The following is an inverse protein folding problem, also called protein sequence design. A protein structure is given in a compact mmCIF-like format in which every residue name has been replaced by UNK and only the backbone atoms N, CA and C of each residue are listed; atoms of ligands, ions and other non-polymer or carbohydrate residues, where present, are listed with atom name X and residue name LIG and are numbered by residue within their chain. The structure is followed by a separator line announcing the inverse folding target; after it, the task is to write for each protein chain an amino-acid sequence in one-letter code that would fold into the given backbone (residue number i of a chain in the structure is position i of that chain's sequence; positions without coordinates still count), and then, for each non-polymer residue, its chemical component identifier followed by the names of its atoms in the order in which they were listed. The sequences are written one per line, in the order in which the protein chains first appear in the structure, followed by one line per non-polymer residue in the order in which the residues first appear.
data_IF_002843995112
#
_entry.id   IF_002843995112
#
_cell.length_a   1.000
_cell.length_b   1.000
_cell.length_c   1.000
_cell.angle_alpha   90.00
_cell.angle_beta   90.00
_cell.angle_gamma   90.00
#
_symmetry.space_group_name_H-M   'P 1'
#
loop_
_entity.id
_entity.type
_entity.pdbx_description
1 polymer ?
#
# COMPACT_ATOMS: atom_id res chain seq x y z
N UNK A 1 -10.11 10.96 0.54
CA UNK A 1 -10.63 10.10 -0.53
C UNK A 1 -9.38 9.53 -1.69
N UNK A 2 -9.34 8.66 -1.95
CA UNK A 2 -8.21 7.37 -3.12
C UNK A 2 -7.08 7.52 -2.77
N UNK A 3 -6.59 6.68 -1.92
CA UNK A 3 -5.71 5.37 -2.58
C UNK A 3 -4.88 4.63 -1.56
N UNK A 4 -6.08 3.85 -0.74
CA UNK A 4 -5.84 2.34 -0.44
C UNK A 4 -5.68 1.57 -1.39
N UNK A 5 -4.19 1.74 -1.70
CA UNK A 5 -4.03 0.29 -2.59
C UNK A 5 -4.07 -0.65 -1.73
N UNK A 6 -5.11 -1.29 -1.64
CA UNK A 6 -4.89 -2.55 -1.48
C UNK A 6 -3.68 -3.75 -1.62
N UNK A 7 -2.95 -3.82 -0.65
CA UNK A 7 -2.03 -4.69 -0.39
C UNK A 7 -2.98 -5.95 -0.80
N UNK A 8 -2.59 -6.55 -1.80
CA UNK A 8 -2.87 -7.81 -2.11
C UNK A 8 -2.01 -8.98 -1.33
N UNK A 9 -1.87 -9.19 -0.10
CA UNK A 9 -1.60 -10.07 0.05
C UNK A 9 -1.83 -11.60 -0.14
N UNK A 10 -1.70 -11.89 -1.16
CA UNK A 10 -1.90 -13.28 -2.01
C UNK A 10 -0.54 -13.83 -2.67
N UNK A 11 -0.03 -13.94 -1.51
CA UNK A 11 1.59 -14.93 -1.73
C UNK A 11 1.09 -15.94 -1.81
N UNK A 12 -0.20 -16.35 -1.62
CA UNK A 12 -0.37 -17.93 -1.75
C UNK A 12 -0.14 -18.57 -3.08
N UNK A 13 -0.65 -18.05 -4.59
CA UNK A 13 -0.60 -18.37 -5.78
C UNK A 13 1.19 -18.42 -6.24
N UNK A 14 2.20 -17.62 -5.45
CA UNK A 14 3.40 -17.94 -5.64
C UNK A 14 4.30 -19.07 -4.94
N UNK A 15 3.57 -19.22 -3.14
CA UNK A 15 3.95 -20.05 -2.65
C UNK A 15 3.33 -21.81 -3.33
N UNK A 16 2.23 -21.99 -3.94
CA UNK A 16 1.45 -23.04 -4.76
C UNK A 16 2.60 -23.28 -5.98
N UNK A 17 2.97 -22.29 -6.70
CA UNK A 17 3.65 -22.57 -7.87
C UNK A 17 5.32 -23.13 -7.50
N UNK A 18 5.59 -22.26 -6.22
CA UNK A 18 7.17 -22.73 -5.86
C UNK A 18 7.27 -24.23 -5.40
N UNK A 19 6.25 -24.23 -4.37
CA UNK A 19 6.27 -25.64 -4.09
C UNK A 19 5.71 -27.01 -5.02
N UNK A 20 4.87 -26.56 -6.39
CA UNK A 20 4.99 -27.17 -7.61
C UNK A 20 6.25 -27.32 -8.13
N UNK A 21 7.02 -26.83 -8.53
CA UNK A 21 8.05 -26.82 -8.82
C UNK A 21 9.50 -27.62 -8.42
N UNK A 22 9.35 -27.04 -7.00
CA UNK A 22 10.54 -27.49 -6.56
C UNK A 22 9.62 -29.48 -6.44
N UNK A 23 8.49 -29.64 -6.07
CA UNK A 23 8.12 -31.12 -6.03
C UNK A 23 8.66 -31.84 -7.76
N UNK A 24 8.41 -30.43 -8.84
CA UNK A 24 9.22 -31.29 -9.98
C UNK A 24 10.12 -31.69 -9.76
N UNK A 25 11.11 -30.92 -9.39
CA UNK A 25 12.61 -30.89 -9.33
C UNK A 25 12.35 -32.40 -8.50
N UNK A 26 12.04 -32.25 -7.54
CA UNK A 26 12.71 -33.78 -6.71
C UNK A 26 12.04 -34.89 -7.77
N UNK A 27 10.75 -35.27 -8.39
CA UNK A 27 10.39 -36.21 -9.15
C UNK A 27 11.88 -36.41 -10.21
N UNK A 28 12.16 -35.43 -10.54
CA UNK A 28 13.35 -35.36 -11.87
C UNK A 28 14.46 -36.38 -11.27
N UNK A 29 14.92 -35.05 -9.76
CA UNK A 29 16.15 -35.99 -9.63
C UNK A 29 15.89 -37.59 -9.11
N UNK A 30 14.77 -38.00 -8.57
CA UNK A 30 14.16 -39.44 -8.41
C UNK A 30 14.35 -40.45 -9.46
N UNK A 31 13.52 -39.81 -10.39
CA UNK A 31 13.46 -40.69 -12.53
C UNK A 31 14.94 -40.70 -12.47
N UNK A 32 15.89 -39.84 -12.50
CA UNK A 32 17.00 -39.61 -12.84
C UNK A 32 17.95 -40.92 -12.16
N UNK A 33 17.79 -41.00 -11.04
CA UNK A 33 18.10 -41.96 -10.03
C UNK A 33 17.28 -44.00 -10.93
N UNK A 34 16.46 -43.82 -10.66
CA UNK A 34 16.03 -44.72 -11.49
C UNK A 34 16.27 -45.28 -13.21
N UNK A 35 16.78 -44.18 -13.47
CA UNK A 35 17.48 -44.11 -14.78
C UNK A 35 19.08 -44.72 -14.79
N UNK A 36 19.56 -44.37 -13.54
CA UNK A 36 20.72 -45.05 -13.15
C UNK A 36 20.51 -46.81 -12.73
N UNK A 37 19.55 -46.76 -12.04
CA UNK A 37 19.22 -48.20 -11.33
C UNK A 37 18.93 -48.88 -12.56
N UNK A 38 18.59 -48.69 -13.57
CA UNK A 38 17.99 -49.22 -14.77
C UNK A 38 19.29 -49.68 -15.38
N UNK A 39 20.39 -49.17 -15.31
CA UNK A 39 21.50 -49.84 -16.29
C UNK A 39 22.27 -50.54 -15.23
N UNK A 40 22.11 -51.07 -13.97
CA UNK A 40 22.77 -51.82 -13.32
C UNK A 40 21.65 -52.78 -12.32
N UNK A 41 21.57 -53.71 -12.44
CA UNK A 41 22.85 -54.99 -12.91
C UNK A 41 22.05 -55.62 -14.06
N UNK A 42 21.06 -55.46 -14.55
CA UNK A 42 20.34 -56.32 -15.45
C UNK A 42 20.11 -55.31 -16.49
N UNK A 43 21.00 -54.92 -17.61
CA UNK A 43 20.29 -53.71 -18.82
C UNK A 43 19.03 -54.29 -19.15
N UNK A 44 17.98 -53.78 -18.90
CA UNK A 44 16.79 -53.57 -19.89
C UNK A 44 16.34 -52.57 -20.38
N UNK A 45 16.63 -52.72 -21.59
CA UNK A 45 17.02 -51.05 -22.74
C UNK A 45 15.19 -50.61 -22.74
N UNK A 46 14.59 -51.57 -22.92
CA UNK A 46 12.59 -50.81 -22.47
C UNK A 46 12.25 -50.20 -21.36
N UNK A 47 13.16 -50.47 -20.04
CA UNK A 47 13.20 -49.88 -18.49
C UNK A 47 13.81 -48.76 -18.57
N UNK A 48 14.92 -48.80 -19.33
CA UNK A 48 15.58 -47.45 -19.60
C UNK A 48 15.30 -46.52 -20.50
N UNK A 49 14.69 -46.87 -22.03
CA UNK A 49 13.79 -46.29 -22.34
C UNK A 49 12.64 -45.36 -21.75
N UNK A 50 11.95 -46.00 -21.39
CA UNK A 50 10.30 -45.71 -20.55
C UNK A 50 11.20 -44.76 -19.35
N UNK A 51 11.90 -44.96 -18.81
CA UNK A 51 12.52 -44.08 -17.72
C UNK A 51 13.23 -42.52 -17.74
N UNK A 52 13.77 -42.60 -19.18
CA UNK A 52 14.32 -41.57 -19.91
C UNK A 52 13.26 -40.65 -20.67
N UNK A 53 12.25 -41.34 -21.05
CA UNK A 53 10.94 -40.81 -21.83
C UNK A 53 10.08 -39.85 -20.27
N UNK A 54 9.94 -40.46 -19.09
CA UNK A 54 9.05 -39.84 -18.25
C UNK A 54 10.31 -38.78 -17.38
N UNK A 55 11.13 -38.53 -17.73
CA UNK A 55 12.29 -37.84 -17.26
C UNK A 55 11.83 -36.79 -18.00
N UNK A 56 11.75 -37.08 -19.20
CA UNK A 56 11.99 -35.79 -20.58
C UNK A 56 10.69 -34.93 -20.23
N UNK A 57 9.56 -35.87 -19.99
CA UNK A 57 8.26 -35.11 -19.40
C UNK A 57 7.76 -34.37 -18.29
N UNK A 58 8.81 -35.08 -17.23
CA UNK A 58 8.89 -34.14 -16.24
C UNK A 58 9.34 -32.86 -16.54
N UNK A 59 11.05 -32.67 -16.86
CA UNK A 59 11.89 -31.76 -17.56
C UNK A 59 10.94 -30.54 -18.02
N UNK A 60 9.98 -30.99 -19.21
CA UNK A 60 8.91 -30.12 -20.22
C UNK A 60 7.90 -29.61 -19.05
N UNK A 61 7.17 -30.50 -18.08
CA UNK A 61 6.65 -29.88 -17.44
C UNK A 61 6.87 -28.58 -16.47
N UNK A 62 8.33 -29.01 -16.07
CA UNK A 62 9.31 -28.25 -14.93
C UNK A 62 9.35 -26.91 -15.64
N UNK A 63 9.33 -26.75 -16.90
CA UNK A 63 9.82 -25.43 -18.23
C UNK A 63 8.49 -25.06 -18.30
N UNK A 64 7.35 -26.02 -18.14
CA UNK A 64 5.97 -25.11 -18.50
C UNK A 64 5.28 -24.35 -17.07
N UNK A 65 5.96 -24.95 -15.48
CA UNK A 65 5.64 -24.30 -14.25
C UNK A 65 6.37 -23.23 -14.28
N UNK A 66 7.34 -22.92 -14.87
CA UNK A 66 8.32 -21.62 -14.84
C UNK A 66 6.81 -20.56 -15.35
N UNK A 67 6.26 -21.12 -16.39
CA UNK A 67 5.73 -20.00 -17.35
C UNK A 67 4.94 -19.18 -16.34
N UNK A 68 4.10 -17.90 -16.63
CA UNK A 68 3.05 -16.83 -15.86
C UNK A 68 1.73 -17.66 -15.94
N UNK A 69 0.79 -17.93 -15.68
CA UNK A 69 -0.46 -18.26 -15.57
C UNK A 69 -0.30 -19.60 -15.96
N UNK A 70 0.69 -20.66 -16.43
CA UNK A 70 0.60 -21.60 -16.74
C UNK A 70 0.31 -23.05 -15.87
N UNK A 71 -0.04 -22.09 -14.21
CA UNK A 71 0.04 -23.24 -12.90
C UNK A 71 -0.91 -24.23 -13.01
N UNK A 72 -2.70 -23.96 -13.49
CA UNK A 72 -3.36 -24.60 -13.48
C UNK A 72 -3.05 -25.91 -14.44
N UNK A 73 -2.76 -25.46 -15.46
CA UNK A 73 -2.41 -26.41 -16.43
C UNK A 73 -1.49 -27.82 -16.47
N UNK A 74 -0.61 -27.00 -15.33
CA UNK A 74 0.44 -27.96 -15.13
C UNK A 74 0.13 -28.78 -13.88
N UNK A 75 -0.45 -28.00 -12.87
CA UNK A 75 -1.20 -29.08 -11.90
C UNK A 75 -2.38 -30.26 -12.38
N UNK A 76 -3.16 -29.89 -13.48
CA UNK A 76 -4.03 -31.08 -14.15
C UNK A 76 -3.14 -31.83 -14.97
N UNK A 77 -1.60 -31.47 -15.67
CA UNK A 77 -1.14 -32.51 -16.19
C UNK A 77 -0.41 -33.41 -14.94
N UNK A 78 -0.13 -33.22 -13.95
CA UNK A 78 0.65 -33.56 -12.63
C UNK A 78 -0.61 -34.61 -12.06
N UNK A 79 -1.68 -33.95 -12.23
CA UNK A 79 -3.08 -34.83 -11.25
C UNK A 79 -3.33 -35.92 -12.20
N UNK A 80 -3.06 -35.91 -13.82
CA UNK A 80 -3.52 -36.99 -14.68
C UNK A 80 -2.36 -38.28 -14.60
N UNK A 81 -1.18 -37.21 -14.66
CA UNK A 81 0.10 -38.75 -13.95
C UNK A 81 -0.08 -39.19 -12.93
N UNK A 82 -0.59 -38.75 -11.81
CA UNK A 82 -0.48 -38.63 -10.71
C UNK A 82 -1.64 -40.23 -10.05
N UNK A 83 -2.63 -39.86 -11.10
CA UNK A 83 -4.10 -40.73 -11.71
C UNK A 83 -3.38 -42.13 -12.12
N UNK A 84 -2.65 -41.94 -12.82
CA UNK A 84 -1.77 -43.09 -13.95
C UNK A 84 -1.24 -43.83 -13.40
N UNK A 85 -0.64 -43.12 -12.07
CA UNK A 85 0.67 -43.71 -11.09
C UNK A 85 -0.19 -44.36 -9.95
N UNK A 86 -0.96 -44.24 -9.32
CA UNK A 86 -1.89 -45.02 -8.72
C UNK A 86 -2.03 -45.98 -9.10
N UNK A 87 -2.72 -46.13 -10.34
CA UNK A 87 -4.11 -47.03 -10.81
C UNK A 87 -2.68 -47.89 -10.70
N UNK A 88 -1.51 -47.32 -11.88
CA UNK A 88 -0.05 -48.91 -12.10
C UNK A 88 0.03 -49.58 -10.69
N UNK A 89 0.59 -48.53 -9.68
CA UNK A 89 0.99 -49.06 -8.24
C UNK A 89 -0.23 -49.89 -7.64
N UNK A 90 -1.32 -49.45 -7.55
CA UNK A 90 -2.61 -50.22 -7.30
C UNK A 90 -2.63 -52.02 -7.93
N UNK A 91 -2.50 -52.11 -9.03
CA UNK A 91 -2.63 -53.26 -10.29
C UNK A 91 -1.30 -53.97 -9.84
N UNK A 92 -0.03 -53.31 -9.84
CA UNK A 92 1.44 -53.98 -10.29
C UNK A 92 1.33 -54.07 -8.31
N UNK A 93 1.48 -53.85 -7.44
CA UNK A 93 1.96 -53.69 -5.51
C UNK A 93 0.89 -54.44 -4.82
N UNK A 94 0.26 -55.42 -4.87
CA UNK A 94 -0.87 -55.52 -4.62
C UNK A 94 -2.54 -55.02 -3.86
N UNK A 95 -2.71 -53.92 -4.22
CA UNK A 95 -3.36 -52.93 -3.95
C UNK A 95 -3.39 -52.33 -2.51
N UNK A 96 -4.23 -52.22 -1.26
CA UNK A 96 -4.46 -52.27 -0.16
C UNK A 96 -3.72 -52.15 0.47
N UNK A 97 -3.09 -54.03 0.29
CA UNK A 97 -2.36 -54.90 1.05
C UNK A 97 -1.03 -53.98 0.57
N UNK A 98 -0.66 -53.46 -0.08
CA UNK A 98 0.71 -53.28 -0.19
C UNK A 98 1.43 -51.45 -0.23
N UNK A 99 1.82 -50.51 -0.97
CA UNK A 99 2.34 -49.59 -1.11
C UNK A 99 0.95 -48.35 -1.77
N UNK A 100 0.28 -48.90 -1.73
CA UNK A 100 -1.01 -47.98 -1.84
C UNK A 100 -1.38 -47.05 -0.91
N UNK A 101 -1.45 -47.75 -0.03
CA UNK A 101 -2.03 -46.45 1.05
C UNK A 101 -1.11 -45.32 1.49
N UNK A 102 0.47 -45.46 1.08
CA UNK A 102 1.25 -44.86 1.24
C UNK A 102 1.52 -43.85 0.09
N UNK A 103 1.36 -44.10 -0.89
CA UNK A 103 1.06 -43.30 -2.33
C UNK A 103 -0.27 -42.45 -2.05
N UNK A 104 -1.23 -42.99 -1.46
CA UNK A 104 -2.57 -42.58 -1.31
C UNK A 104 -2.60 -41.06 -0.09
N UNK A 105 -1.60 -41.16 1.03
CA UNK A 105 -0.87 -40.14 1.71
C UNK A 105 -0.18 -39.24 1.19
N UNK A 106 0.75 -39.34 0.28
CA UNK A 106 1.36 -38.42 -0.18
C UNK A 106 0.87 -37.44 -1.40
N UNK A 107 0.24 -38.60 -2.39
CA UNK A 107 -0.84 -37.58 -3.41
C UNK A 107 -2.05 -36.75 -2.78
N UNK A 108 -2.60 -37.27 -1.44
CA UNK A 108 -3.48 -36.35 -0.92
C UNK A 108 -2.96 -35.03 -0.59
N UNK A 109 -1.70 -35.28 -0.23
CA UNK A 109 -0.74 -34.26 0.96
C UNK A 109 -0.86 -33.60 -0.21
N UNK A 110 -0.68 -34.07 -1.11
CA UNK A 110 0.41 -33.18 -2.76
C UNK A 110 -0.78 -32.21 -2.98
N UNK A 111 -1.72 -32.88 -3.22
CA UNK A 111 -3.24 -31.74 -3.73
C UNK A 111 -3.83 -31.19 -2.50
N UNK A 112 -3.96 -31.36 -1.34
CA UNK A 112 -4.29 -30.51 -0.72
C UNK A 112 -3.22 -28.84 -0.36
N UNK A 113 -1.62 -28.97 -0.83
CA UNK A 113 -0.39 -28.69 -0.62
C UNK A 113 -0.78 -27.36 -2.10
N UNK A 114 -0.82 -28.25 -3.52
CA UNK A 114 -0.45 -27.68 -4.45
C UNK A 114 -1.47 -26.90 -5.03
N UNK A 115 -3.05 -27.36 -4.46
CA UNK A 115 -4.35 -26.63 -5.48
C UNK A 115 -5.04 -26.13 -4.36
N UNK A 116 -5.91 -25.12 -5.05
CA UNK A 116 -6.89 -24.19 -4.23
C UNK A 116 -7.92 -23.96 -4.78
N UNK A 117 -9.25 -23.98 -4.09
CA UNK A 117 -10.56 -23.42 -4.32
C UNK A 117 -11.12 -24.50 -5.08
N UNK A 118 -11.72 -24.53 -6.26
CA UNK A 118 -12.14 -25.51 -7.05
C UNK A 118 -10.87 -26.76 -7.80
N UNK A 119 -10.37 -26.25 -8.20
CA UNK A 119 -9.15 -27.38 -8.39
C UNK A 119 -9.10 -28.29 -7.26
N UNK A 120 -8.97 -27.97 -6.28
CA UNK A 120 -8.78 -28.51 -5.26
C UNK A 120 -9.83 -29.52 -5.06
N UNK A 121 -11.29 -28.88 -5.17
CA UNK A 121 -12.16 -29.50 -4.78
C UNK A 121 -12.39 -30.87 -5.84
N UNK A 122 -12.24 -30.58 -7.57
CA UNK A 122 -12.22 -31.07 -8.42
C UNK A 122 -11.75 -32.23 -8.43
N UNK A 123 -9.71 -31.99 -7.84
CA UNK A 123 -8.50 -33.06 -7.74
C UNK A 123 -9.26 -34.49 -6.70
N UNK A 124 -10.06 -33.39 -5.65
CA UNK A 124 -10.47 -34.83 -4.50
C UNK A 124 -11.58 -35.66 -5.32
N UNK A 125 -12.50 -35.07 -5.55
CA UNK A 125 -13.11 -36.06 -6.16
C UNK A 125 -12.93 -36.57 -7.81
N UNK A 126 -12.24 -36.47 -7.87
CA UNK A 126 -11.35 -37.20 -9.12
C UNK A 126 -11.14 -38.62 -8.53
N UNK A 127 -10.04 -38.14 -7.35
CA UNK A 127 -9.32 -39.13 -6.73
C UNK A 127 -10.42 -40.49 -5.91
N UNK A 128 -11.15 -39.29 -5.41
CA UNK A 128 -12.31 -40.52 -4.75
C UNK A 128 -13.41 -41.02 -6.00
N UNK A 129 -13.39 -40.87 -6.93
CA UNK A 129 -13.95 -41.64 -8.13
C UNK A 129 -13.05 -42.29 -8.25
N UNK A 130 -12.23 -42.31 -8.88
CA UNK A 130 -10.93 -43.36 -8.96
C UNK A 130 -11.07 -44.90 -8.02
N UNK A 131 -11.00 -44.09 -6.71
CA UNK A 131 -10.79 -45.28 -5.61
C UNK A 131 -12.41 -45.74 -5.53
N UNK A 132 -12.97 -45.24 -5.22
CA UNK A 132 -14.47 -45.94 -5.25
C UNK A 132 -14.46 -46.80 -6.61
N UNK A 133 -14.11 -46.37 -7.50
CA UNK A 133 -13.89 -47.60 -9.11
C UNK A 133 -13.13 -48.82 -8.63
N UNK A 134 -12.19 -48.44 -8.09
CA UNK A 134 -11.45 -49.76 -7.79
C UNK A 134 -11.69 -50.85 -6.57
N UNK A 135 -13.07 -50.02 -5.78
CA UNK A 135 -12.85 -50.61 -4.74
C UNK A 135 -14.32 -51.48 -5.03
N UNK A 136 -15.13 -50.54 -5.64
CA UNK A 136 -16.49 -51.76 -6.55
C UNK A 136 -16.36 -52.44 -7.52
N UNK A 137 -15.64 -52.50 -8.55
CA UNK A 137 -14.94 -53.17 -9.78
C UNK A 137 -13.85 -53.95 -9.60
N UNK A 138 -13.22 -54.12 -8.75
CA UNK A 138 -11.84 -54.92 -8.96
C UNK A 138 -11.21 -55.41 -9.82
N UNK A 139 -12.32 -56.52 -10.46
CA UNK A 139 -12.28 -57.54 -11.64
C UNK A 139 -12.37 -56.48 -12.89
N UNK A 140 -13.27 -55.49 -13.26
CA UNK A 140 -12.52 -55.05 -13.81
C UNK A 140 -11.82 -53.96 -14.89
N UNK A 141 -10.39 -53.96 -13.56
CA UNK A 141 -9.37 -53.79 -13.98
C UNK A 141 -8.51 -54.90 -13.90
N UNK A 142 -9.08 -56.24 -13.93
CA UNK A 142 -7.96 -57.54 -13.94
C UNK A 142 -7.46 -57.49 -12.77
N UNK A 143 -8.16 -56.88 -11.74
CA UNK A 143 -7.59 -57.37 -10.32
C UNK A 143 -8.60 -58.86 -9.83
N UNK A 144 -7.83 -59.62 -9.17
CA UNK A 144 -8.72 -61.07 -8.80
C UNK A 144 -9.44 -60.42 -7.49
N UNK A 145 -8.59 -59.54 -6.95
CA UNK A 145 -9.31 -58.48 -5.35
C UNK A 145 -8.67 -57.61 -5.24
N UNK A 146 -9.39 -56.48 -4.20
CA UNK A 146 -8.61 -55.24 -3.89
C UNK A 146 -7.34 -55.43 -2.98
N UNK A 147 -7.20 -56.73 -2.52
CA UNK A 147 -6.40 -57.18 -1.70
C UNK A 147 -5.19 -58.59 -1.82
N UNK A 148 -4.60 -58.38 -3.09
CA UNK A 148 -3.87 -59.43 -3.19
C UNK A 148 -2.46 -59.57 -2.87
N UNK A 149 -2.23 -60.23 -1.35
CA UNK A 149 -0.67 -60.18 -0.80
C UNK A 149 0.43 -61.26 -1.45
N UNK A 150 -0.22 -62.24 -2.56
CA UNK A 150 1.01 -62.63 -3.46
C UNK A 150 1.77 -61.78 -4.40
N UNK A 151 1.22 -60.70 -4.77
CA UNK A 151 2.05 -59.09 -5.41
C UNK A 151 2.78 -58.72 -4.19
N UNK A 152 2.94 -59.17 -3.32
CA UNK A 152 3.72 -58.03 -2.06
C UNK A 152 5.03 -58.87 -2.37
N UNK A 153 5.90 -57.50 -2.28
CA UNK A 153 7.42 -58.09 -1.83
C UNK A 153 8.01 -57.43 -0.72
N UNK A 154 7.87 -57.91 0.81
CA UNK A 154 7.78 -57.43 1.88
C UNK A 154 9.23 -56.93 1.88
N UNK A 155 10.17 -56.65 1.42
CA UNK A 155 11.53 -56.17 1.62
C UNK A 155 11.25 -54.73 0.79
N UNK A 156 10.82 -54.86 -0.21
CA UNK A 156 10.46 -53.71 -0.88
C UNK A 156 9.48 -53.17 -0.61
N UNK A 157 8.77 -53.48 0.10
CA UNK A 157 7.55 -52.48 0.68
C UNK A 157 8.01 -51.43 2.04
N UNK A 158 8.94 -52.28 2.81
CA UNK A 158 9.79 -51.36 4.12
C UNK A 158 10.31 -50.43 3.40
N UNK A 159 10.86 -50.60 2.26
CA UNK A 159 11.73 -49.62 1.75
C UNK A 159 11.10 -48.52 1.36
N UNK A 160 10.10 -48.66 0.36
CA UNK A 160 8.97 -47.53 0.18
C UNK A 160 7.98 -46.85 1.29
N UNK A 161 8.18 -47.50 1.96
CA UNK A 161 7.78 -46.56 3.40
C UNK A 161 8.98 -45.84 4.26
N UNK A 162 9.43 -46.07 4.26
CA UNK A 162 10.91 -45.64 4.29
C UNK A 162 10.77 -44.85 3.77
N UNK A 163 11.13 -44.45 1.99
CA UNK A 163 11.50 -43.33 1.26
C UNK A 163 10.35 -42.62 1.77
N UNK A 164 8.84 -42.84 1.56
CA UNK A 164 7.94 -42.15 1.95
C UNK A 164 7.83 -41.09 2.99
N UNK A 165 8.60 -42.06 4.17
CA UNK A 165 8.71 -40.79 5.60
C UNK A 165 9.75 -40.65 5.01
N UNK A 166 11.01 -40.61 4.25
CA UNK A 166 12.04 -39.67 4.13
C UNK A 166 11.62 -38.30 3.43
N UNK A 167 11.01 -38.06 2.30
CA UNK A 167 10.28 -37.43 1.70
C UNK A 167 8.90 -36.69 3.03
N UNK A 168 8.14 -37.00 3.62
CA UNK A 168 7.01 -36.15 4.11
C UNK A 168 7.74 -35.78 5.31
N UNK A 169 8.51 -35.89 6.10
CA UNK A 169 9.52 -35.31 6.72
C UNK A 169 10.92 -34.44 6.10
N UNK A 170 11.11 -34.82 5.35
CA UNK A 170 11.94 -33.52 4.06
C UNK A 170 11.11 -32.43 4.08
N UNK A 171 9.61 -32.40 3.39
CA UNK A 171 8.49 -32.19 2.79
C UNK A 171 8.41 -31.04 4.19
N UNK A 172 7.87 -31.58 5.38
CA UNK A 172 7.46 -31.05 6.13
C UNK A 172 8.39 -29.74 7.15
N UNK A 173 9.45 -30.02 6.81
CA UNK A 173 10.90 -29.41 7.55
C UNK A 173 10.70 -28.07 5.92
N UNK A 174 10.80 -28.64 5.17
CA UNK A 174 10.90 -27.39 4.29
C UNK A 174 9.86 -26.47 4.11
N UNK A 175 8.81 -26.64 4.97
CA UNK A 175 7.58 -25.91 4.45
C UNK A 175 7.23 -25.40 5.78
N UNK A 176 8.23 -25.76 7.12
CA UNK A 176 8.12 -25.34 8.52
C UNK A 176 9.46 -24.23 8.30
N UNK A 177 10.21 -24.28 7.63
CA UNK A 177 11.42 -22.99 7.25
C UNK A 177 10.88 -22.19 6.20
N UNK A 178 10.10 -22.35 5.04
CA UNK A 178 9.38 -21.29 4.55
C UNK A 178 8.20 -20.85 5.17
N UNK A 179 7.69 -21.21 5.83
CA UNK A 179 6.59 -20.70 6.60
C UNK A 179 6.96 -19.34 7.75
N UNK A 180 8.03 -20.27 8.69
CA UNK A 180 9.21 -19.67 9.40
C UNK A 180 9.63 -18.30 9.11
N UNK A 181 10.20 -18.16 7.32
CA UNK A 181 10.39 -17.45 6.75
C UNK A 181 9.47 -15.78 6.47
N UNK A 182 8.52 -16.62 5.95
CA UNK A 182 7.53 -15.80 5.42
C UNK A 182 6.87 -15.20 7.05
N UNK A 183 6.73 -15.53 7.99
CA UNK A 183 6.40 -15.00 8.99
C UNK A 183 7.03 -13.86 9.85
N UNK A 184 8.39 -14.30 9.37
CA UNK A 184 9.37 -12.70 9.62
C UNK A 184 9.17 -11.93 8.77
N UNK A 185 8.89 -12.05 7.31
CA UNK A 185 8.51 -10.59 6.56
C UNK A 185 7.65 -9.58 6.67
N UNK A 186 6.56 -10.67 7.21
CA UNK A 186 5.19 -10.30 7.66
C UNK A 186 5.34 -9.30 8.90
N UNK A 187 6.07 -10.15 9.81
CA UNK A 187 6.31 -9.25 11.30
C UNK A 187 7.00 -7.92 10.89
N UNK A 188 8.42 -8.13 10.01
CA UNK A 188 9.20 -6.84 9.55
C UNK A 188 7.96 -5.35 8.97
N UNK A 189 7.44 -5.93 7.73
CA UNK A 189 6.00 -5.21 7.71
C UNK A 189 5.06 -4.32 8.45
N UNK A 190 4.77 -5.42 9.58
CA UNK A 190 3.81 -4.58 10.53
C UNK A 190 4.59 -3.88 11.49
N UNK A 191 6.14 -4.00 11.42
CA UNK A 191 6.53 -3.29 12.52
C UNK A 191 6.66 -1.72 11.86
N UNK A 192 7.17 -1.76 10.08
CA UNK A 192 6.90 -0.89 9.17
C UNK A 192 5.92 0.18 9.69
N UNK A 193 4.86 -0.66 9.28
CA UNK A 193 3.57 0.54 9.40
C UNK A 193 3.46 0.76 10.77
N UNK A 194 3.54 0.16 11.66
CA UNK A 194 3.86 0.68 13.43
C UNK A 194 4.36 2.08 13.10
N UNK A 195 5.49 2.18 12.78
CA UNK A 195 6.60 3.11 12.79
C UNK A 195 5.96 4.00 11.91
N UNK A 196 5.26 3.78 11.32
CA UNK A 196 4.68 5.18 9.65
C UNK A 196 3.50 5.58 10.58
N UNK A 197 2.63 4.74 11.17
CA UNK A 197 1.78 5.14 12.21
C UNK A 197 1.77 6.08 12.93
N UNK A 198 3.04 6.05 13.71
CA UNK A 198 3.41 6.46 15.05
C UNK A 198 4.05 8.06 14.53
N UNK A 199 4.66 8.14 13.42
CA UNK A 199 5.28 9.09 12.30
C UNK A 199 3.83 9.92 12.47
N UNK A 200 2.67 9.66 11.47
CA UNK A 200 2.05 10.21 10.85
C UNK A 200 0.68 10.68 11.80
N UNK A 201 0.75 10.02 13.67
CA UNK A 201 0.46 10.86 14.71
C UNK A 201 1.22 11.71 15.12
N UNK A 202 2.36 11.74 14.92
CA UNK A 202 2.79 12.46 15.15
C UNK A 202 3.00 14.09 14.38
N UNK A 203 3.21 14.34 13.48
CA UNK A 203 3.12 15.06 12.23
C UNK A 203 1.83 15.59 12.45
N UNK A 204 0.56 14.72 12.67
CA UNK A 204 -0.26 15.53 12.89
C UNK A 204 -1.37 16.38 14.08
N UNK A 205 -0.50 15.67 15.11
CA UNK A 205 -0.03 16.34 16.12
C UNK A 205 0.34 17.91 16.02
N UNK A 206 1.58 17.76 15.62
CA UNK A 206 2.26 18.95 15.41
C UNK A 206 1.47 19.68 14.88
N UNK A 207 1.14 19.35 13.32
CA UNK A 207 -0.31 20.61 12.53
C UNK A 207 -0.54 20.79 13.23
N UNK A 208 -1.53 20.38 14.34
CA UNK A 208 -2.59 21.01 15.11
C UNK A 208 -2.12 21.94 16.22
N UNK A 209 -1.36 21.52 16.90
CA UNK A 209 -0.57 22.95 17.22
C UNK A 209 -0.63 24.36 16.80
N UNK A 210 0.51 23.73 15.20
CA UNK A 210 0.88 25.06 14.30
C UNK A 210 -0.18 25.59 14.02
N UNK A 211 -1.18 24.84 13.77
CA UNK A 211 -2.81 25.45 13.62
C UNK A 211 -3.24 26.43 14.66
N UNK A 212 -2.99 26.01 15.42
CA UNK A 212 -3.52 27.10 17.13
C UNK A 212 -2.65 28.22 17.23
N UNK A 213 -1.40 28.10 16.99
CA UNK A 213 -0.53 29.22 16.79
C UNK A 213 -0.96 29.80 16.43
N UNK A 214 -0.51 29.57 14.95
CA UNK A 214 -1.17 30.65 13.57
C UNK A 214 -2.41 31.33 14.07
N UNK A 215 -3.83 30.42 14.32
CA UNK A 215 -5.03 31.57 14.63
C UNK A 215 -4.70 32.31 16.04
N UNK A 216 -3.95 32.06 17.02
CA UNK A 216 -3.78 32.91 17.86
C UNK A 216 -3.01 34.22 17.56
N UNK A 217 -1.76 33.84 16.49
CA UNK A 217 -1.16 34.50 15.99
C UNK A 217 -2.21 35.79 14.99
N UNK A 218 -3.01 35.23 14.26
CA UNK A 218 -4.16 35.75 13.31
C UNK A 218 -5.23 36.76 14.36
N UNK A 219 -5.66 36.00 15.20
CA UNK A 219 -6.14 36.73 16.43
C UNK A 219 -5.85 37.96 16.95
N UNK A 220 -4.44 38.07 17.30
CA UNK A 220 -3.77 38.71 17.89
C UNK A 220 -3.82 40.06 16.82
N UNK A 221 -3.46 40.10 15.50
CA UNK A 221 -2.84 40.86 14.59
C UNK A 221 -4.22 41.49 14.32
N UNK A 222 -5.22 40.77 13.84
CA UNK A 222 -6.48 41.28 13.41
C UNK A 222 -7.20 42.76 14.95
N UNK A 223 -6.70 42.21 16.13
CA UNK A 223 -6.87 42.81 17.48
C UNK A 223 -6.37 43.88 17.03
N UNK A 224 -4.93 43.99 17.03
CA UNK A 224 -4.24 45.39 16.85
C UNK A 224 -3.91 46.18 15.34
N UNK A 225 -4.87 45.85 14.19
CA UNK A 225 -4.90 46.17 13.38
C UNK A 225 -6.21 47.05 13.46
N UNK A 226 -7.15 46.21 14.25
CA UNK A 226 -8.67 47.06 14.34
C UNK A 226 -7.99 48.32 15.46
N UNK A 227 -7.45 48.36 16.87
CA UNK A 227 -6.67 49.16 17.63
C UNK A 227 -6.45 50.64 16.88
N UNK A 228 -5.33 50.02 16.23
CA UNK A 228 -4.42 50.97 15.36
C UNK A 228 -5.15 51.78 14.22
N UNK A 229 -6.22 51.11 13.70
CA UNK A 229 -7.11 51.97 12.59
C UNK A 229 -8.25 52.63 13.69
N UNK A 230 -8.99 52.03 14.81
CA UNK A 230 -9.39 53.06 15.42
C UNK A 230 -8.73 54.71 15.69
N UNK A 231 -7.17 54.39 16.43
CA UNK A 231 -6.48 54.93 16.67
C UNK A 231 -6.38 56.14 15.79
N UNK A 232 -5.67 55.53 14.69
CA UNK A 232 -5.81 56.70 13.12
C UNK A 232 -7.12 57.14 12.76
N UNK A 233 -8.06 56.92 12.94
CA UNK A 233 -9.26 57.50 12.61
C UNK A 233 -9.57 58.44 13.50
N UNK A 234 -9.44 58.24 15.19
CA UNK A 234 -9.89 59.32 15.47
C UNK A 234 -8.87 60.29 15.71
N UNK A 235 -7.17 60.08 15.42
CA UNK A 235 -6.10 61.36 15.12
C UNK A 235 -7.05 61.82 14.19
N UNK A 236 -6.88 61.25 13.19
CA UNK A 236 -7.83 61.64 11.42
C UNK A 236 -8.79 62.86 11.85
N UNK A 237 -10.09 62.50 12.73
CA UNK A 237 -11.36 63.34 12.99
C UNK A 237 -10.68 64.32 13.79
N UNK A 238 -9.63 64.08 14.80
CA UNK A 238 -9.45 65.75 15.35
C UNK A 238 -8.66 66.71 14.38
N UNK A 239 -7.71 66.03 13.58
CA UNK A 239 -7.31 66.97 12.72
C UNK A 239 -8.27 67.02 11.52
N UNK A 240 -9.12 66.87 10.80
CA UNK A 240 -10.57 67.02 10.40
C UNK A 240 -10.80 68.54 11.22
N UNK A 241 -11.29 68.41 12.00
CA UNK A 241 -12.29 69.20 13.01
C UNK A 241 -11.07 70.64 13.82
N UNK A 242 -9.79 70.21 13.71
CA UNK A 242 -9.00 71.53 13.97
C UNK A 242 -8.90 72.20 12.38
N UNK A 243 -8.46 71.69 11.60
CA UNK A 243 -8.48 72.14 10.23
C UNK A 243 -9.91 73.18 9.63
N UNK A 244 -11.47 72.70 10.39
CA UNK A 244 -12.19 73.05 9.59
C UNK A 244 -12.44 74.63 10.76
N UNK A 245 -11.65 74.25 12.20
CA UNK A 245 -11.91 75.56 13.30
C UNK A 245 -11.09 76.47 12.29
N UNK A 246 -9.77 75.96 12.36
CA UNK A 246 -8.92 77.08 12.19
C UNK A 246 -9.03 77.82 10.61
N UNK A 247 -9.64 77.03 9.19
CA UNK A 247 -10.39 77.92 8.54
C UNK A 247 -11.22 79.12 8.53
N UNK A 248 -12.28 78.70 9.48
CA UNK A 248 -13.11 79.59 9.75
C UNK A 248 -12.40 80.60 10.49
N UNK A 249 -11.53 80.50 11.68
CA UNK A 249 -10.86 81.19 12.16
C UNK A 249 -10.31 82.43 11.33
N UNK A 250 -9.74 81.86 10.16
CA UNK A 250 -8.78 82.76 9.39
C UNK A 250 -9.56 83.50 8.37
N UNK A 251 -10.78 82.78 8.06
CA UNK A 251 -11.47 83.46 7.27
C UNK A 251 -12.47 85.10 7.42
N UNK A 252 -13.17 84.91 8.66
CA UNK A 252 -13.28 86.13 9.35
C UNK A 252 -12.58 87.27 9.40
N UNK A 253 -11.49 87.33 9.52
CA UNK A 253 -10.05 88.44 9.27
C UNK A 253 -9.81 88.74 8.04
N UNK A 254 -9.76 87.64 7.34
CA UNK A 254 -9.41 87.63 6.01
C UNK A 254 -10.46 88.21 4.84
N UNK A 255 -11.81 88.20 5.44
CA UNK A 255 -12.77 88.80 4.44
C UNK A 255 -12.94 90.41 4.89
N UNK A 256 -12.45 90.53 6.62
CA UNK A 256 -12.63 91.94 6.57
C UNK A 256 -11.50 92.83 6.00
N UNK A 257 -10.03 92.03 6.12
CA UNK A 257 -9.12 92.84 5.02
C UNK A 257 -9.31 93.19 3.82
N UNK A 258 -10.76 92.00 2.39
CA UNK A 258 -10.48 92.29 1.53
C UNK A 258 -11.70 93.39 1.40
N UNK A 259 -12.48 93.23 2.24
CA UNK A 259 -13.55 94.31 2.27
C UNK A 259 -13.02 95.89 2.86
N UNK A 260 -12.30 95.85 3.41
CA UNK A 260 -11.33 96.87 3.95
C UNK A 260 -10.89 98.00 2.70
N UNK A 261 -9.73 96.47 2.00
CA UNK A 261 -9.15 97.05 0.42
C UNK A 261 -10.08 97.62 -0.54
N UNK A 262 -11.14 96.01 -0.87
CA UNK A 262 -12.07 97.06 -1.58
C UNK A 262 -13.14 98.26 -1.57
N UNK A 263 -13.21 98.90 0.08
CA UNK A 263 -13.65 99.83 0.50
C UNK A 263 -12.41 101.03 0.04
N UNK A 264 -11.11 100.76 0.42
CA UNK A 264 -9.91 101.81 -0.40
C UNK A 264 -9.75 101.71 -1.63
N UNK A 265 -10.27 101.11 -2.43
CA UNK A 265 -9.81 101.09 -3.65
C UNK A 265 -11.38 101.94 -4.36
N UNK A 266 -12.48 101.89 -4.22
CA UNK A 266 -13.85 102.34 -4.61
C UNK A 266 -13.45 104.13 -4.01
N UNK A 267 -13.30 104.81 -3.01
CA UNK A 267 -13.09 106.35 -2.52
C UNK A 267 -11.29 106.59 -2.50
N UNK A 268 -10.30 106.26 -3.07
CA UNK A 268 -9.63 106.63 -2.93
C UNK A 268 -8.91 108.34 -2.67
N UNK A 269 -9.12 108.81 -2.25
CA UNK A 269 -9.31 110.54 -2.26
C UNK A 269 -9.93 110.58 -0.26
N UNK A 270 -10.51 109.95 0.34
CA UNK A 270 -11.35 109.89 1.56
C UNK A 270 -10.23 109.18 2.81
N UNK A 271 -9.56 107.96 2.38
CA UNK A 271 -8.72 107.53 2.83
C UNK A 271 -7.47 107.91 4.00
N UNK A 272 -7.68 108.02 5.47
CA UNK A 272 -7.06 108.85 6.36
C UNK A 272 -6.03 107.42 6.25
N UNK A 273 -4.57 107.53 7.36
CA UNK A 273 -3.56 106.62 8.12
C UNK A 273 -4.55 105.77 8.73
N UNK A 274 -5.47 106.12 9.03
CA UNK A 274 -6.62 105.09 10.16
C UNK A 274 -6.79 103.62 9.96
N UNK A 275 -7.10 103.70 8.56
CA UNK A 275 -8.25 102.78 7.57
C UNK A 275 -6.63 101.59 7.23
N UNK A 276 -5.35 102.21 6.87
CA UNK A 276 -4.53 101.39 6.62
C UNK A 276 -3.82 101.05 8.12
N UNK A 277 -4.13 101.65 9.46
CA UNK A 277 -3.84 101.45 10.55
C UNK A 277 -4.57 100.41 10.98
N UNK A 278 -6.30 99.87 10.74
CA UNK A 278 -7.20 99.09 10.85
C UNK A 278 -6.98 98.16 9.80
N UNK A 279 -6.05 97.93 8.62
CA UNK A 279 -6.11 96.96 7.82
C UNK A 279 -4.62 96.37 8.20
N UNK A 280 -3.46 97.19 8.98
CA UNK A 280 -2.11 96.78 9.22
C UNK A 280 -2.53 95.73 10.44
N UNK A 281 -3.40 96.62 11.52
CA UNK A 281 -3.71 95.79 12.85
C UNK A 281 -4.72 94.04 12.27
N UNK A 282 -5.28 94.03 11.50
CA UNK A 282 -6.16 93.09 10.94
C UNK A 282 -5.09 91.82 10.51
N UNK A 283 -4.36 92.04 9.34
CA UNK A 283 -2.93 91.63 9.22
C UNK A 283 -2.31 91.05 9.81
N UNK A 284 -1.85 91.95 11.62
CA UNK A 284 -1.26 91.55 12.55
C UNK A 284 -2.27 89.71 13.05
N UNK A 285 -3.07 90.12 13.03
CA UNK A 285 -4.18 89.55 14.22
C UNK A 285 -3.77 87.82 13.13
N UNK A 286 -4.19 88.01 11.90
CA UNK A 286 -3.58 86.87 11.02
C UNK A 286 -2.81 86.25 11.36
N UNK A 287 -1.38 86.95 11.37
CA UNK A 287 -0.14 86.35 11.50
C UNK A 287 -0.09 85.75 12.86
N UNK A 288 -0.60 86.72 13.56
CA UNK A 288 -0.66 85.68 15.01
C UNK A 288 -1.79 84.49 15.09
N UNK A 289 -2.84 84.45 14.48
CA UNK A 289 -3.48 83.47 14.11
C UNK A 289 -2.88 81.82 13.33
N UNK A 290 -1.97 82.53 12.88
CA UNK A 290 -0.92 81.33 12.10
C UNK A 290 -0.08 81.03 12.43
N UNK A 291 1.08 81.98 13.55
CA UNK A 291 1.87 81.47 14.37
C UNK A 291 1.48 80.51 15.38
N UNK A 292 0.08 80.55 16.03
CA UNK A 292 -0.42 80.52 17.40
C UNK A 292 -0.91 78.22 16.37
N UNK A 293 -0.94 78.22 15.57
CA UNK A 293 -1.89 77.57 14.78
C UNK A 293 0.02 76.30 14.49
N UNK A 294 0.70 77.04 13.82
CA UNK A 294 2.01 76.12 13.78
C UNK A 294 2.86 75.89 15.00
N UNK A 295 2.54 76.61 16.13
CA UNK A 295 3.32 76.39 17.24
C UNK A 295 2.40 75.26 18.31
N UNK A 296 1.23 74.65 17.45
CA UNK A 296 0.02 73.75 17.98
C UNK A 296 0.54 72.54 17.30
N UNK A 297 1.00 72.46 15.93
CA UNK A 297 0.96 71.18 15.23
C UNK A 297 2.53 70.85 14.72
N UNK A 298 3.85 71.16 15.75
CA UNK A 298 4.74 70.85 15.69
C UNK A 298 5.09 70.46 17.34
#
# INVERSE_FOLDING_TARGET
MKNSTALKFNDRPKLERDLLQYGILVAIAYQLFMVLMSMVPVFLPEMVMFNLFVTMMLFFLYLLAQRVGAHPAVLLAVHVLGLGGFTFFWVSFGGLAGTVPSFLCLYTAFIIVCSNGYWRLFFIFSLSGVICLFLGFPSFLGMKSVWEPEKINSVQQGIDYLIMCALLIAFILYMKRKFVFYRQQVSEKYRQLDQISKTLHHQNQELATRQEETRAINENLEALVAERTLEAETKNQKLAEYAFINAHMLRGPLCRMIGLIDLMEREPEKYSGEQLARLKSLARKIDLHVREISSTIG
#
